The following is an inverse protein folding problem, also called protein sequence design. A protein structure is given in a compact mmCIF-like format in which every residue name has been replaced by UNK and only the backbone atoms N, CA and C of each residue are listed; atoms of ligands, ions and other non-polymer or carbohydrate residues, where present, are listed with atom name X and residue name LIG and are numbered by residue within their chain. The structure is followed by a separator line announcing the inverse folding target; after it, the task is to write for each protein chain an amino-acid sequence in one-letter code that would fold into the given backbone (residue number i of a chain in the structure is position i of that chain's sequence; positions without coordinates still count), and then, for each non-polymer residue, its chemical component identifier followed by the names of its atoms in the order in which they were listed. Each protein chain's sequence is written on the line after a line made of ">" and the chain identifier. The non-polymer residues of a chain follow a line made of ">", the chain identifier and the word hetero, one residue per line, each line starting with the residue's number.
data_IF_013801583166
#
_entry.id   IF_013801583166
#
_cell.length_a   1.000
_cell.length_b   1.000
_cell.length_c   1.000
_cell.angle_alpha   90.00
_cell.angle_beta   90.00
_cell.angle_gamma   90.00
#
_symmetry.space_group_name_H-M   'P 1'
#
loop_
_entity.id
_entity.type
_entity.pdbx_description
1 polymer ?
#
# COMPACT_ATOMS: atom_id res chain seq x y z
N UNK A 1 -16.17 -31.81 -8.38
CA UNK A 1 -16.44 -30.16 -7.90
C UNK A 1 -17.81 -29.58 -8.20
N UNK A 2 -18.28 -29.40 -6.99
CA UNK A 2 -19.86 -29.04 -7.51
C UNK A 2 -20.00 -27.75 -7.05
N UNK A 3 -21.18 -26.89 -7.61
CA UNK A 3 -21.56 -25.59 -7.60
C UNK A 3 -21.21 -25.02 -6.10
N UNK A 4 -21.37 -25.43 -5.12
CA UNK A 4 -20.76 -25.02 -3.63
C UNK A 4 -19.26 -25.32 -3.20
N UNK A 5 -18.90 -26.13 -4.25
CA UNK A 5 -17.29 -25.72 -4.03
C UNK A 5 -16.67 -24.81 -4.80
N UNK A 6 -17.19 -24.67 -5.83
CA UNK A 6 -16.74 -23.07 -6.33
C UNK A 6 -17.46 -22.10 -5.79
N UNK A 7 -18.67 -22.14 -5.38
CA UNK A 7 -18.79 -20.71 -4.26
C UNK A 7 -17.55 -20.69 -3.27
N UNK A 8 -17.97 -21.66 -2.17
CA UNK A 8 -16.67 -21.76 -1.05
C UNK A 8 -15.70 -21.02 -1.54
N UNK A 9 -15.01 -22.09 -2.57
CA UNK A 9 -13.52 -21.58 -3.12
C UNK A 9 -13.66 -19.59 -3.65
N UNK A 10 -14.20 -19.55 -3.95
CA UNK A 10 -14.25 -18.34 -4.58
C UNK A 10 -14.89 -17.05 -3.07
N UNK A 11 -15.30 -17.45 -2.44
CA UNK A 11 -15.61 -16.85 -1.26
C UNK A 11 -14.10 -16.84 0.16
N UNK A 12 -13.50 -17.93 -0.14
CA UNK A 12 -12.16 -18.43 0.58
C UNK A 12 -11.39 -16.97 -0.08
N UNK A 13 -11.16 -16.75 -1.40
CA UNK A 13 -10.41 -16.42 -1.93
C UNK A 13 -10.63 -14.96 -1.97
N UNK A 14 -11.83 -14.50 -1.70
CA UNK A 14 -12.64 -13.14 -1.76
C UNK A 14 -12.11 -12.74 -0.26
N UNK A 15 -12.24 -12.90 1.32
CA UNK A 15 -11.70 -12.72 2.53
C UNK A 15 -11.12 -12.93 2.58
N UNK A 16 -9.27 -13.81 2.10
CA UNK A 16 -8.06 -13.72 2.61
C UNK A 16 -7.64 -12.62 1.65
N UNK A 17 -8.43 -12.11 0.32
CA UNK A 17 -7.49 -10.89 -0.60
C UNK A 17 -7.78 -9.74 -0.22
N UNK A 18 -9.23 -9.69 0.16
CA UNK A 18 -9.67 -8.15 1.23
C UNK A 18 -9.20 -8.06 1.88
N UNK A 19 -9.14 -8.32 3.09
CA UNK A 19 -8.64 -8.51 4.62
C UNK A 19 -7.06 -7.91 4.75
N UNK A 20 -6.30 -8.86 4.06
CA UNK A 20 -4.66 -8.62 3.46
C UNK A 20 -4.34 -7.35 2.59
N UNK A 21 -4.97 -6.69 1.77
CA UNK A 21 -4.70 -5.88 0.98
C UNK A 21 -4.80 -4.58 1.41
N UNK A 22 -6.30 -4.67 2.17
CA UNK A 22 -6.41 -3.64 3.09
C UNK A 22 -5.76 -2.96 4.24
N UNK A 23 -4.88 -3.69 5.02
CA UNK A 23 -3.97 -3.81 6.11
C UNK A 23 -2.75 -3.24 5.10
N UNK A 24 -1.98 -3.92 4.41
CA UNK A 24 -1.09 -3.92 3.53
C UNK A 24 -1.00 -2.07 2.89
N UNK A 25 -2.28 -1.48 2.34
CA UNK A 25 -2.51 0.06 1.92
C UNK A 25 -2.47 0.79 3.23
N UNK A 26 -3.18 0.71 4.25
CA UNK A 26 -3.02 1.43 5.73
C UNK A 26 -1.69 1.35 5.99
N UNK A 27 -1.04 0.93 5.87
CA UNK A 27 0.91 0.47 6.11
C UNK A 27 1.07 1.02 5.44
N UNK A 28 0.88 1.04 4.05
CA UNK A 28 1.25 1.79 2.83
C UNK A 28 1.63 3.28 3.30
N UNK A 29 0.30 3.52 3.30
CA UNK A 29 0.01 5.00 3.14
C UNK A 29 0.12 5.96 5.29
N UNK A 30 0.44 4.78 5.88
CA UNK A 30 1.14 5.36 7.24
C UNK A 30 2.92 5.28 7.10
N UNK A 31 3.33 4.61 5.94
CA UNK A 31 4.78 4.64 5.43
C UNK A 31 5.02 5.76 4.97
N UNK A 32 3.85 6.29 3.97
CA UNK A 32 4.11 7.53 3.34
C UNK A 32 3.70 8.86 4.04
N UNK A 33 3.16 8.90 5.76
CA UNK A 33 3.13 9.80 6.20
C UNK A 33 4.64 10.31 7.27
N UNK A 34 5.01 8.98 7.87
CA UNK A 34 6.23 9.21 8.76
C UNK A 34 7.38 9.87 8.32
N UNK A 35 8.03 9.77 7.21
CA UNK A 35 9.33 11.00 6.62
C UNK A 35 8.80 11.38 5.37
N UNK A 36 8.77 12.50 5.38
CA UNK A 36 8.55 13.40 4.34
C UNK A 36 9.28 13.20 2.77
N UNK A 37 10.50 13.13 3.27
CA UNK A 37 11.63 12.70 2.34
C UNK A 37 11.53 11.28 1.39
N UNK A 38 11.04 10.86 2.13
CA UNK A 38 10.62 9.13 1.20
C UNK A 38 9.32 9.64 0.37
N UNK A 39 8.41 10.51 0.23
CA UNK A 39 7.19 10.43 -0.31
C UNK A 39 8.01 11.62 -1.41
N UNK A 40 9.03 12.64 -1.18
CA UNK A 40 9.70 13.20 -2.42
C UNK A 40 10.60 12.17 -3.32
N UNK A 41 11.72 10.90 -2.55
CA UNK A 41 12.07 10.22 -3.16
C UNK A 41 11.42 9.55 -4.44
N UNK A 42 10.51 9.28 -3.42
CA UNK A 42 9.00 7.75 -4.08
C UNK A 42 8.37 8.51 -5.98
N UNK A 43 7.88 9.85 -5.40
CA UNK A 43 7.56 10.73 -6.43
C UNK A 43 8.69 11.24 -7.07
N UNK A 44 10.22 11.71 -7.46
CA UNK A 44 10.98 11.79 -8.10
C UNK A 44 11.09 10.71 -9.46
N UNK A 45 10.70 9.45 -9.01
CA UNK A 45 11.10 8.29 -9.20
C UNK A 45 9.97 7.71 -10.36
N UNK A 46 8.63 8.19 -9.51
CA UNK A 46 7.41 8.13 -10.36
C UNK A 46 7.58 9.32 -11.67
N UNK A 47 7.78 10.14 -11.73
CA UNK A 47 7.91 11.45 -12.65
C UNK A 47 8.48 10.96 -13.58
N UNK A 48 10.09 10.19 -13.81
CA UNK A 48 10.55 9.61 -14.22
C UNK A 48 9.62 8.45 -15.12
N UNK A 49 8.94 7.81 -14.78
CA UNK A 49 8.45 7.16 -14.80
C UNK A 49 7.35 7.63 -16.30
N UNK A 50 6.32 8.16 -15.58
CA UNK A 50 4.92 8.26 -16.04
C UNK A 50 5.28 9.80 -16.79
N UNK A 51 6.19 10.89 -16.35
CA UNK A 51 6.62 12.00 -16.95
C UNK A 51 5.53 13.10 -16.64
N UNK A 52 4.96 12.77 -15.80
CA UNK A 52 3.67 13.72 -15.19
C UNK A 52 2.62 14.27 -16.03
N UNK A 53 2.41 13.02 -17.29
CA UNK A 53 1.74 13.40 -18.62
C UNK A 53 0.22 12.45 -18.71
N UNK A 54 0.53 11.37 -17.66
CA UNK A 54 -0.25 10.42 -17.92
C UNK A 54 0.01 9.62 -16.26
N UNK A 55 -1.25 8.85 -16.42
CA UNK A 55 -1.22 8.11 -15.29
C UNK A 55 -0.30 6.92 -15.05
N UNK A 56 -0.02 6.70 -14.13
CA UNK A 56 0.68 4.81 -14.14
C UNK A 56 0.04 3.77 -14.13
N UNK A 57 0.16 2.84 -15.34
CA UNK A 57 -0.13 1.99 -15.80
C UNK A 57 0.58 0.72 -15.39
N UNK A 58 -0.09 -0.90 -15.36
CA UNK A 58 0.24 -2.13 -15.57
C UNK A 58 2.09 -2.17 -16.22
N UNK A 59 2.28 -1.09 -17.60
CA UNK A 59 3.01 -1.02 -18.46
C UNK A 59 4.16 -0.69 -17.51
N UNK A 60 4.47 0.01 -16.44
CA UNK A 60 5.16 0.92 -16.26
C UNK A 60 6.07 0.09 -14.88
N UNK A 61 5.19 -1.02 -14.54
CA UNK A 61 5.64 -1.99 -13.03
C UNK A 61 7.50 -2.43 -13.66
N UNK A 62 7.55 -3.03 -14.78
CA UNK A 62 9.17 -3.36 -15.03
C UNK A 62 10.08 -2.11 -15.29
N UNK A 63 9.49 -0.83 -15.29
CA UNK A 63 10.46 -0.07 -15.16
C UNK A 63 10.64 0.78 -13.79
N UNK A 64 10.01 0.65 -13.17
CA UNK A 64 10.37 0.34 -11.48
C UNK A 64 11.64 -0.88 -11.38
N UNK A 65 12.74 -0.76 -11.91
CA UNK A 65 13.42 -1.67 -11.36
C UNK A 65 13.60 -1.95 -9.94
N UNK A 66 13.03 -0.60 -9.12
CA UNK A 66 13.34 -0.67 -7.37
C UNK A 66 11.52 -1.71 -7.20
N UNK A 67 10.94 -2.60 -7.75
CA UNK A 67 9.84 -3.37 -6.73
C UNK A 67 10.64 -3.97 -5.31
N UNK A 68 11.72 -4.19 -5.52
CA UNK A 68 12.56 -4.56 -4.26
C UNK A 68 12.73 -3.89 -2.91
N UNK A 69 12.66 -2.31 -3.68
CA UNK A 69 12.96 -1.58 -2.60
C UNK A 69 11.07 -1.33 -1.83
N UNK A 70 10.21 -1.31 -3.17
CA UNK A 70 8.81 -1.30 -2.29
C UNK A 70 8.51 -2.21 -1.27
N UNK A 71 8.91 -3.07 -1.63
CA UNK A 71 8.78 -4.58 -1.13
C UNK A 71 9.46 -4.62 0.14
N UNK A 72 11.07 -4.17 0.37
CA UNK A 72 11.76 -3.62 1.46
C UNK A 72 11.23 -2.96 2.29
N UNK A 73 10.50 -1.88 2.23
CA UNK A 73 9.76 -1.08 2.79
C UNK A 73 8.35 -1.72 3.36
N UNK A 74 8.03 -2.45 2.85
CA UNK A 74 7.03 -3.50 3.35
C UNK A 74 7.19 -4.29 4.35
N UNK A 75 8.30 -4.79 3.98
CA UNK A 75 9.17 -5.85 4.92
C UNK A 75 9.46 -5.02 6.04
N UNK A 76 9.81 -4.30 6.02
CA UNK A 76 10.47 -3.32 6.80
C UNK A 76 9.16 -2.83 8.10
N UNK A 77 7.79 -2.23 7.36
CA UNK A 77 7.22 -1.62 8.41
C UNK A 77 6.41 -3.14 9.32
N UNK A 78 6.75 -3.92 9.41
CA UNK A 78 6.30 -4.88 10.26
C UNK A 78 7.43 -4.91 11.39
N UNK A 79 8.63 -4.50 11.29
CA UNK A 79 9.81 -4.72 12.61
C UNK A 79 10.87 -5.60 12.24
N UNK A 80 9.97 -6.58 10.84
CA UNK A 80 11.32 -7.81 10.96
C UNK A 80 12.06 -7.19 10.11
N UNK A 81 13.73 -7.12 10.48
CA UNK A 81 14.64 -7.25 10.14
C UNK A 81 15.71 -8.20 9.96
N UNK A 82 15.33 -8.62 8.73
CA UNK A 82 15.69 -9.73 8.12
C UNK A 82 17.35 -9.84 9.07
N UNK A 83 18.06 -10.44 9.07
CA UNK A 83 19.47 -10.23 9.38
C UNK A 83 19.74 -10.68 8.00
N UNK A 84 21.34 -9.60 7.43
CA UNK A 84 22.16 -10.23 6.40
C UNK A 84 22.60 -11.61 6.61
N UNK A 85 22.35 -12.32 5.85
CA UNK A 85 23.23 -13.84 6.08
C UNK A 85 22.05 -14.78 6.20
N UNK A 86 20.57 -14.42 6.03
CA UNK A 86 19.19 -15.51 6.28
C UNK A 86 19.07 -15.75 5.43
N UNK A 87 19.57 -15.50 3.72
CA UNK A 87 19.32 -15.48 2.76
C UNK A 87 19.30 -17.34 2.13
N UNK A 88 19.83 -18.36 2.81
CA UNK A 88 19.79 -19.87 2.48
C UNK A 88 18.17 -20.42 3.32
N UNK A 89 17.61 -20.52 2.41
CA UNK A 89 16.30 -21.67 2.63
C UNK A 89 17.00 -22.93 2.82
N UNK A 90 17.26 -23.91 3.38
CA UNK A 90 17.09 -25.29 2.99
C UNK A 90 16.80 -26.31 1.64
N UNK A 91 17.92 -26.74 1.37
CA UNK A 91 17.21 -27.28 -0.25
C UNK A 91 17.17 -26.53 -1.22
N UNK A 92 18.30 -25.23 -1.42
CA UNK A 92 18.17 -25.11 -2.28
C UNK A 92 17.14 -24.06 -3.24
N UNK A 93 16.03 -23.74 -2.51
CA UNK A 93 15.08 -22.83 -3.05
C UNK A 93 15.16 -21.45 -3.06
N UNK A 94 15.11 -20.73 -3.99
CA UNK A 94 15.40 -18.90 -4.17
C UNK A 94 13.96 -18.60 -3.17
N UNK A 95 14.60 -17.96 -2.27
CA UNK A 95 13.60 -16.42 -2.16
C UNK A 95 12.62 -16.58 -1.19
N UNK A 96 12.86 -16.11 0.29
CA UNK A 96 12.13 -16.74 1.38
C UNK A 96 10.74 -14.75 1.00
N UNK A 97 9.98 -14.98 0.10
CA UNK A 97 9.13 -13.80 0.61
C UNK A 97 8.61 -13.64 1.64
N UNK A 98 9.00 -13.50 2.62
CA UNK A 98 8.45 -13.75 3.98
C UNK A 98 7.30 -13.28 4.72
N UNK A 99 5.99 -12.26 3.52
CA UNK A 99 5.24 -11.79 3.62
C UNK A 99 3.89 -13.05 3.19
N UNK A 100 4.25 -13.72 2.00
CA UNK A 100 3.29 -14.68 1.47
C UNK A 100 3.75 -16.41 1.32
N UNK A 101 4.67 -16.80 2.62
CA UNK A 101 5.10 -17.82 2.83
C UNK A 101 5.80 -19.01 1.93
N UNK A 102 5.83 -20.03 1.97
CA UNK A 102 7.24 -20.96 1.47
C UNK A 102 6.22 -22.28 0.69
N UNK A 103 7.20 -23.04 0.23
CA UNK A 103 7.04 -24.34 -0.34
C UNK A 103 5.70 -24.22 -0.72
N UNK A 104 5.05 -25.12 -0.75
CA UNK A 104 3.80 -25.81 -1.15
C UNK A 104 2.54 -24.92 -0.18
N UNK A 105 2.81 -24.07 0.53
CA UNK A 105 1.77 -22.99 1.02
C UNK A 105 2.05 -21.71 0.80
N UNK A 106 2.93 -21.29 -0.12
CA UNK A 106 2.71 -20.33 -0.98
C UNK A 106 1.68 -19.43 -1.17
N UNK A 107 1.21 -18.30 -0.71
CA UNK A 107 0.07 -17.25 -1.07
C UNK A 107 0.17 -17.72 -2.96
N UNK A 108 -1.02 -17.70 -2.96
CA UNK A 108 -1.61 -18.26 -4.84
C UNK A 108 -1.81 -16.24 -4.86
N UNK A 109 -2.55 -15.70 -4.07
CA UNK A 109 -2.48 -14.43 -4.64
C UNK A 109 -1.45 -13.05 -4.14
N UNK A 110 0.01 -13.48 -4.44
CA UNK A 110 0.97 -13.24 -4.28
C UNK A 110 0.77 -12.22 -5.57
N UNK A 111 1.06 -12.60 -6.87
CA UNK A 111 0.98 -11.85 -7.81
C UNK A 111 0.11 -10.92 -7.99
N UNK A 112 -1.49 -10.81 -7.91
CA UNK A 112 -2.36 -10.14 -7.58
C UNK A 112 -1.86 -8.95 -6.84
N UNK A 113 -1.50 -9.33 -4.75
CA UNK A 113 -1.65 -8.77 -4.24
C UNK A 113 -0.26 -7.28 -4.58
N UNK A 114 0.78 -7.66 -5.26
CA UNK A 114 1.68 -7.08 -5.91
C UNK A 114 1.35 -5.97 -6.47
N UNK A 115 0.37 -6.88 -7.79
CA UNK A 115 0.11 -5.97 -8.97
C UNK A 115 -0.75 -4.58 -8.33
N UNK A 116 -1.63 -5.35 -7.45
CA UNK A 116 -2.53 -4.29 -6.76
C UNK A 116 -1.98 -3.39 -5.59
N UNK A 117 -1.19 -3.20 -4.70
CA UNK A 117 -0.45 -2.91 -4.46
C UNK A 117 0.48 -1.55 -4.82
N UNK A 118 1.25 -2.26 -5.81
CA UNK A 118 2.23 -1.31 -6.56
C UNK A 118 1.42 -0.53 -7.42
N UNK A 119 -0.12 -0.65 -8.28
CA UNK A 119 -0.39 0.50 -8.78
C UNK A 119 -1.12 1.09 -7.74
N UNK A 120 -1.90 1.18 -6.52
CA UNK A 120 -2.84 1.66 -6.03
C UNK A 120 -1.35 3.11 -5.71
N UNK A 121 -0.54 2.32 -4.98
CA UNK A 121 1.04 2.98 -4.40
C UNK A 121 1.20 4.33 -5.62
N UNK A 122 1.38 3.58 -7.13
CA UNK A 122 1.50 4.76 -8.00
C UNK A 122 1.00 5.77 -8.33
N UNK A 123 -0.36 5.62 -7.97
CA UNK A 123 -1.81 6.52 -8.58
C UNK A 123 -1.63 7.74 -6.83
N UNK A 124 -1.19 6.93 -6.03
CA UNK A 124 -1.41 7.44 -4.39
C UNK A 124 0.07 8.71 -4.94
N UNK A 125 0.78 7.91 -5.44
CA UNK A 125 2.26 9.11 -5.44
C UNK A 125 2.30 10.11 -6.48
N UNK A 126 1.53 9.89 -7.88
CA UNK A 126 1.17 10.53 -8.95
C UNK A 126 0.27 11.70 -8.48
N UNK A 127 -0.66 11.45 -7.97
CA UNK A 127 -1.69 12.03 -7.95
C UNK A 127 -2.06 13.07 -6.70
N UNK A 128 -1.73 12.47 -5.31
CA UNK A 128 -1.87 12.82 -4.01
C UNK A 128 -0.78 13.29 -2.96
N UNK A 129 -1.01 13.93 -2.42
CA UNK A 129 0.60 13.90 -1.09
C UNK A 129 -0.59 13.68 0.53
N UNK A 130 -0.35 12.26 0.63
CA UNK A 130 -0.39 12.40 2.02
C UNK A 130 0.51 12.76 2.99
N UNK A 131 -0.39 13.31 4.08
CA UNK A 131 0.14 14.25 5.39
C UNK A 131 -0.24 13.82 6.68
N UNK A 132 0.01 13.76 7.62
CA UNK A 132 -0.72 14.01 9.25
C UNK A 132 -1.74 14.82 9.50
N UNK A 133 -2.79 14.52 9.96
CA UNK A 133 -3.79 15.18 10.76
C UNK A 133 -3.25 16.20 11.44
N UNK A 134 -3.93 17.89 11.21
CA UNK A 134 -3.81 18.61 11.74
C UNK A 134 -4.45 19.39 13.19
N UNK A 135 -3.80 19.41 14.54
CA UNK A 135 -4.70 20.39 15.11
C UNK A 135 -5.46 21.58 15.00
N UNK A 136 -6.67 22.41 15.83
CA UNK A 136 -6.86 23.20 15.57
C UNK A 136 -6.07 24.43 15.30
N UNK A 137 -4.46 24.33 15.52
CA UNK A 137 -3.69 25.50 15.64
C UNK A 137 -2.93 25.16 14.51
N UNK A 138 -3.64 24.02 13.81
CA UNK A 138 -2.40 23.79 12.28
C UNK A 138 -0.88 23.00 12.58
N UNK A 139 -0.63 22.20 13.87
CA UNK A 139 0.25 21.36 14.07
C UNK A 139 -0.06 19.97 13.66
N UNK A 140 0.97 19.26 12.82
CA UNK A 140 1.33 17.94 12.90
C UNK A 140 0.56 16.64 13.97
N UNK A 141 -0.34 16.45 14.28
CA UNK A 141 -0.97 15.54 15.11
C UNK A 141 0.48 13.98 15.07
N UNK A 142 0.68 13.38 15.97
CA UNK A 142 1.53 12.11 15.82
C UNK A 142 0.18 11.66 16.53
N UNK A 143 0.29 9.62 15.59
CA UNK A 143 -0.67 9.12 15.34
C UNK A 143 -0.31 7.59 16.55
N UNK A 144 -0.92 7.73 17.54
CA UNK A 144 -0.60 6.37 18.36
C UNK A 144 -1.17 5.07 17.55
N UNK A 145 -0.24 4.31 16.65
CA UNK A 145 -0.92 3.43 16.18
C UNK A 145 -1.38 2.10 17.30
N UNK A 146 -2.45 1.95 17.20
CA UNK A 146 -2.73 0.79 17.81
C UNK A 146 -3.46 -0.26 16.83
N UNK A 147 -3.15 -1.33 16.96
CA UNK A 147 -3.36 -2.76 16.31
C UNK A 147 -4.34 -3.03 17.33
N UNK A 148 -5.88 -3.75 16.09
CA UNK A 148 -6.62 -4.69 16.28
C UNK A 148 -6.18 -5.56 16.05
N UNK A 149 -6.93 -6.81 16.98
CA UNK A 149 -6.56 -8.38 16.81
C UNK A 149 -7.91 -8.46 15.81
N UNK A 150 -7.60 -9.92 15.34
CA UNK A 150 -8.32 -10.32 14.22
C UNK A 150 -7.69 -11.18 12.91
N UNK A 151 -8.29 -11.65 12.30
CA UNK A 151 -8.07 -12.89 11.02
C UNK A 151 -6.29 -12.03 10.65
N UNK A 152 -6.72 -10.66 10.54
CA UNK A 152 -5.36 -9.93 9.94
C UNK A 152 -4.97 -8.73 10.91
N UNK A 153 -3.81 -8.42 10.95
CA UNK A 153 -2.96 -7.38 12.15
C UNK A 153 -3.87 -6.44 11.11
N UNK A 154 -5.02 -5.48 11.85
CA UNK A 154 -5.05 -4.47 10.89
C UNK A 154 -5.15 -3.00 12.10
N UNK A 155 -4.66 -2.26 11.73
CA UNK A 155 -4.62 -1.06 12.64
C UNK A 155 -6.02 -0.13 13.10
N UNK A 156 -6.12 -0.23 13.88
CA UNK A 156 -7.65 1.09 14.45
C UNK A 156 -7.51 2.12 13.25
N UNK A 157 -8.35 3.03 13.20
CA UNK A 157 -8.92 3.81 11.83
C UNK A 157 -7.96 4.81 12.75
N UNK A 158 -7.32 5.91 11.65
CA UNK A 158 -6.35 6.69 11.71
C UNK A 158 -7.02 7.92 11.16
N UNK A 159 -6.50 9.22 11.42
CA UNK A 159 -6.61 10.28 10.72
C UNK A 159 -5.59 10.87 9.48
N UNK A 160 -5.99 11.17 8.39
CA UNK A 160 -5.15 11.46 7.40
C UNK A 160 -5.65 12.38 6.83
N UNK A 161 -4.75 13.48 6.10
CA UNK A 161 -4.50 14.27 4.82
C UNK A 161 -4.26 13.84 3.28
N UNK A 162 -5.33 13.67 2.65
CA UNK A 162 -4.74 13.75 1.11
C UNK A 162 -5.24 14.61 0.59
N UNK A 163 -3.90 15.64 0.05
CA UNK A 163 -4.23 16.82 -0.64
C UNK A 163 -3.71 16.30 -1.69
N UNK A 164 -4.09 16.66 -3.07
CA UNK A 164 -3.57 16.94 -4.34
C UNK A 164 -2.38 17.81 -4.67
N UNK A 165 -1.35 16.51 -5.48
CA UNK A 165 -0.14 16.92 -5.77
C UNK A 165 0.13 17.79 -6.50
N UNK A 166 -0.80 18.47 -7.41
CA UNK A 166 -0.66 19.65 -8.30
C UNK A 166 -2.05 19.81 -9.08
N UNK A 167 -1.93 21.34 -10.22
CA UNK A 167 -3.30 21.41 -10.47
C UNK A 167 -4.09 19.81 -11.57
N UNK A 168 -3.17 19.56 -12.44
CA UNK A 168 -3.50 17.82 -13.36
C UNK A 168 -4.07 17.57 -12.04
N UNK A 169 -3.17 17.21 -11.03
CA UNK A 169 -3.67 15.84 -9.85
C UNK A 169 -4.90 16.31 -9.86
N UNK A 170 -5.68 17.58 -9.48
CA UNK A 170 -6.32 17.85 -9.01
C UNK A 170 -7.92 17.97 -10.01
N UNK A 171 -7.49 17.97 -10.96
CA UNK A 171 -8.65 18.00 -12.70
C UNK A 171 -9.11 16.40 -12.51
N UNK A 172 -8.08 15.28 -12.21
CA UNK A 172 -8.48 14.22 -12.10
C UNK A 172 -9.08 13.30 -11.22
N UNK A 173 -8.93 14.26 -9.83
CA UNK A 173 -9.52 13.89 -8.51
C UNK A 173 -10.91 14.63 -8.63
N UNK A 174 -11.00 15.78 -9.03
CA UNK A 174 -12.18 16.34 -8.78
C UNK A 174 -13.55 15.71 -9.36
N UNK A 175 -13.47 14.78 -10.11
CA UNK A 175 -14.76 14.32 -10.26
C UNK A 175 -15.15 13.06 -8.65
N UNK A 176 -14.03 12.67 -8.19
CA UNK A 176 -14.42 11.62 -7.00
C UNK A 176 -14.44 12.59 -5.73
N UNK A 177 -13.92 13.45 -5.37
CA UNK A 177 -13.93 14.75 -4.77
C UNK A 177 -15.04 15.23 -4.22
N UNK A 178 -15.47 15.15 -2.93
CA UNK A 178 -16.91 15.46 -2.42
C UNK A 178 -16.72 17.02 -2.74
N UNK A 179 -17.99 17.54 -2.79
CA UNK A 179 -18.35 19.04 -3.69
C UNK A 179 -18.09 20.21 -2.14
N UNK A 180 -18.08 19.63 -0.97
CA UNK A 180 -17.71 20.32 0.15
C UNK A 180 -15.91 20.40 0.05
N UNK A 181 -15.14 20.58 0.62
CA UNK A 181 -13.66 20.58 0.86
C UNK A 181 -13.85 20.41 2.53
N UNK A 182 -14.80 19.26 2.84
CA UNK A 182 -14.90 18.35 3.98
C UNK A 182 -14.03 16.83 3.68
N UNK A 183 -12.97 16.68 4.60
CA UNK A 183 -12.03 15.55 4.19
C UNK A 183 -12.61 14.39 4.99
N UNK A 184 -13.44 13.81 3.62
CA UNK A 184 -14.03 12.27 4.47
C UNK A 184 -14.50 12.35 5.24
N UNK A 185 -15.15 13.47 5.89
CA UNK A 185 -15.35 13.54 7.12
C UNK A 185 -16.37 12.32 7.53
N UNK A 186 -15.82 12.52 9.34
CA UNK A 186 -16.48 11.86 10.50
C UNK A 186 -17.95 10.79 9.84
N UNK A 187 -16.94 9.81 9.93
CA UNK A 187 -17.61 8.50 11.12
C UNK A 187 -18.83 8.14 11.36
N UNK A 188 -19.86 7.92 12.21
CA UNK A 188 -20.27 7.88 13.20
C UNK A 188 -19.19 7.68 14.45
#
# INVERSE_FOLDING_TARGET
>A
MTIEDIKGATSCIYIAAQGTTWSALIVMVLGLMLPPEVQVKARRIMDVVDGRDRLPTFEDRPRLYSTQSFKRRCDGCLGYRIPAGSLQGGLGESHRVGQFGFGRRLCIGKHLAEANLWILTALLLSTTTVGKPLDDDGNEIEQTMKMMSGLASRRERFDRRFLPRDDKALSVLRPTMPASGECWDKGP
#
